data_IF_156610506765
#
_entry.id   IF_156610506765
#
_cell.length_a   1.000
_cell.length_b   1.000
_cell.length_c   1.000
_cell.angle_alpha   90.00
_cell.angle_beta   90.00
_cell.angle_gamma   90.00
#
_symmetry.space_group_name_H-M   'P 1'
#
loop_
_entity.id
_entity.type
_entity.pdbx_description
1 polymer ?
#
# COMPACT_ATOMS: atom_id res chain seq x y z
N UNK A 1 -16.89 25.26 101.16
CA UNK A 1 -17.65 25.52 100.13
C UNK A 1 -16.72 26.40 99.02
N UNK A 2 -16.19 25.77 98.05
CA UNK A 2 -15.42 26.72 97.05
C UNK A 2 -15.98 26.45 95.57
N UNK A 3 -16.97 26.79 94.69
CA UNK A 3 -17.69 26.75 94.10
C UNK A 3 -16.45 27.02 92.44
N UNK A 4 -16.94 26.32 91.68
CA UNK A 4 -16.14 25.69 90.38
C UNK A 4 -16.14 27.16 89.38
N UNK A 5 -15.41 28.11 89.32
CA UNK A 5 -15.29 28.79 88.10
C UNK A 5 -14.43 28.83 86.82
N UNK A 6 -13.90 27.67 86.92
CA UNK A 6 -13.13 27.23 86.02
C UNK A 6 -13.24 26.89 84.76
N UNK A 7 -14.45 25.69 84.93
CA UNK A 7 -14.66 25.31 84.03
C UNK A 7 -15.49 25.85 82.77
N UNK A 8 -16.13 27.10 82.86
CA UNK A 8 -17.28 27.97 82.02
C UNK A 8 -16.01 28.54 81.22
N UNK A 9 -15.01 29.43 81.47
CA UNK A 9 -14.26 29.76 80.78
C UNK A 9 -13.33 29.74 79.69
N UNK A 10 -13.21 27.69 79.71
CA UNK A 10 -12.33 27.18 78.85
C UNK A 10 -13.15 26.27 77.55
N UNK A 11 -14.94 26.37 77.92
CA UNK A 11 -15.59 26.16 76.68
C UNK A 11 -15.84 27.35 75.82
N UNK A 12 -15.35 28.50 76.65
CA UNK A 12 -15.75 30.03 75.46
C UNK A 12 -14.76 30.05 74.66
N UNK A 13 -13.60 29.58 75.09
CA UNK A 13 -12.26 29.80 74.03
C UNK A 13 -12.15 28.66 72.61
N UNK A 14 -12.70 27.16 73.30
CA UNK A 14 -12.59 26.38 72.67
C UNK A 14 -13.90 26.66 71.13
N UNK A 15 -15.34 27.87 71.83
CA UNK A 15 -16.34 27.77 70.81
C UNK A 15 -15.62 28.93 69.36
N UNK A 16 -15.27 29.70 70.25
CA UNK A 16 -14.55 30.20 69.44
C UNK A 16 -13.27 30.14 68.30
N UNK A 17 -12.36 29.32 68.73
CA UNK A 17 -11.03 29.18 67.93
C UNK A 17 -11.95 27.58 66.94
N UNK A 18 -13.33 27.19 66.69
CA UNK A 18 -13.96 26.56 65.58
C UNK A 18 -14.66 27.40 64.60
N UNK A 19 -14.81 28.48 64.76
CA UNK A 19 -15.63 29.37 63.73
C UNK A 19 -15.14 29.95 63.23
N UNK A 20 -13.36 30.29 63.22
CA UNK A 20 -12.25 30.64 62.66
C UNK A 20 -11.67 29.74 61.45
N UNK A 21 -12.01 28.75 61.62
CA UNK A 21 -11.20 27.42 60.21
C UNK A 21 -12.63 26.96 59.00
N UNK A 22 -13.68 28.02 59.37
CA UNK A 22 -14.78 27.30 58.49
C UNK A 22 -14.53 28.69 57.24
N UNK A 23 -14.02 29.69 56.88
CA UNK A 23 -13.52 30.56 55.86
C UNK A 23 -12.19 30.31 55.40
N UNK A 24 -11.91 28.98 55.21
CA UNK A 24 -10.75 29.29 54.05
C UNK A 24 -11.54 28.57 52.40
N UNK A 25 -11.73 28.95 52.29
CA UNK A 25 -11.68 29.23 50.52
C UNK A 25 -12.35 27.82 49.85
N UNK A 26 -13.35 27.98 49.08
CA UNK A 26 -13.87 26.93 47.94
C UNK A 26 -12.75 27.95 47.09
N UNK A 27 -11.47 27.24 47.02
CA UNK A 27 -10.62 27.15 45.29
C UNK A 27 -11.40 26.79 44.87
N UNK A 28 -12.36 27.25 43.94
CA UNK A 28 -12.49 27.04 42.57
C UNK A 28 -11.83 26.51 41.64
N UNK A 29 -11.43 24.78 42.13
CA UNK A 29 -10.48 23.88 41.28
C UNK A 29 -11.27 24.72 39.82
N UNK A 30 -10.68 25.49 38.79
CA UNK A 30 -11.11 25.26 37.55
C UNK A 30 -10.47 24.34 37.02
N UNK A 31 -11.17 23.05 36.63
CA UNK A 31 -11.33 22.01 35.90
C UNK A 31 -10.88 22.89 34.44
N UNK A 32 -9.52 23.52 34.57
CA UNK A 32 -9.39 23.22 32.81
C UNK A 32 -9.69 22.08 32.23
N UNK A 33 -10.81 22.23 31.67
CA UNK A 33 -11.82 21.34 30.41
C UNK A 33 -10.24 20.67 29.37
N UNK A 34 -9.64 19.55 30.34
CA UNK A 34 -8.78 19.14 28.58
C UNK A 34 -9.42 18.81 27.55
N UNK A 35 -8.87 19.86 26.58
CA UNK A 35 -9.52 19.65 25.21
C UNK A 35 -9.00 17.63 24.60
N UNK A 36 -10.38 17.23 24.22
CA UNK A 36 -10.21 16.36 24.53
C UNK A 36 -9.31 16.15 22.85
N UNK A 37 -8.44 15.13 22.48
CA UNK A 37 -7.28 14.46 21.92
C UNK A 37 -7.82 13.51 20.99
N UNK A 38 -7.37 13.50 19.67
CA UNK A 38 -7.33 12.43 18.87
C UNK A 38 -5.88 12.03 18.25
N UNK A 39 -6.00 10.72 17.99
CA UNK A 39 -4.61 10.22 17.71
C UNK A 39 -5.11 9.96 16.15
N UNK A 40 -3.66 10.61 15.50
CA UNK A 40 -3.75 9.96 13.92
C UNK A 40 -2.49 9.62 13.35
N UNK A 41 -2.10 9.29 12.42
CA UNK A 41 -1.28 9.03 11.95
C UNK A 41 -1.45 9.52 10.22
N UNK A 42 -0.42 10.79 9.87
CA UNK A 42 -0.59 10.95 8.42
C UNK A 42 1.00 10.70 7.66
N UNK A 43 0.87 9.81 6.95
CA UNK A 43 1.99 9.45 5.59
C UNK A 43 1.85 10.78 4.67
N UNK A 44 2.95 10.72 3.76
CA UNK A 44 3.21 11.18 2.83
C UNK A 44 3.52 10.36 1.68
N UNK A 45 3.38 10.12 0.52
CA UNK A 45 3.42 9.58 -0.38
C UNK A 45 3.38 10.20 -1.56
N UNK A 46 4.62 10.72 -1.61
CA UNK A 46 4.84 11.15 -3.36
C UNK A 46 5.01 10.34 -4.37
N UNK A 47 4.13 8.93 -4.69
CA UNK A 47 4.26 7.90 -5.48
C UNK A 47 5.37 7.18 -6.42
N UNK A 48 6.44 7.88 -5.66
CA UNK A 48 7.86 6.97 -5.60
C UNK A 48 8.92 6.70 -4.35
N UNK A 49 9.18 5.75 -3.97
CA UNK A 49 9.79 5.78 -3.21
C UNK A 49 9.15 5.36 -1.98
N UNK A 50 9.54 5.37 -0.21
CA UNK A 50 8.82 4.73 0.99
C UNK A 50 7.60 6.31 0.85
N UNK A 51 7.00 5.65 1.25
CA UNK A 51 5.57 7.05 2.35
C UNK A 51 6.60 7.41 3.63
N UNK A 52 6.79 8.57 3.60
CA UNK A 52 7.35 9.33 4.90
C UNK A 52 6.14 9.64 6.07
N UNK A 53 6.60 9.20 6.77
CA UNK A 53 5.81 9.20 8.19
C UNK A 53 6.18 10.42 9.05
N UNK A 54 6.02 11.68 8.83
CA UNK A 54 6.42 12.31 9.93
C UNK A 54 6.82 12.75 11.24
N UNK A 55 5.52 12.54 11.63
CA UNK A 55 5.19 12.10 12.69
C UNK A 55 4.28 10.54 12.91
N UNK A 56 4.46 9.38 13.94
CA UNK A 56 3.41 8.77 14.07
C UNK A 56 3.07 9.08 15.23
N UNK A 57 1.55 8.95 15.02
CA UNK A 57 0.90 9.35 16.09
C UNK A 57 0.85 10.77 16.68
N UNK A 58 0.46 11.77 15.55
CA UNK A 58 0.26 12.97 15.74
C UNK A 58 -0.72 13.29 16.07
N UNK A 59 -1.01 13.86 17.67
CA UNK A 59 -1.49 14.52 18.21
C UNK A 59 -2.64 15.70 18.11
N UNK A 60 -3.93 15.93 17.66
CA UNK A 60 -4.70 16.52 17.21
C UNK A 60 -6.07 17.05 18.51
N UNK A 61 -6.42 17.91 18.43
CA UNK A 61 -8.04 18.52 19.14
C UNK A 61 -8.91 17.75 18.37
N UNK A 62 -9.88 17.07 19.43
CA UNK A 62 -10.52 16.13 19.05
C UNK A 62 -11.75 17.40 17.72
N UNK A 63 -12.15 16.70 16.41
CA UNK A 63 -13.03 17.19 15.81
C UNK A 63 -12.10 18.56 14.88
N UNK A 64 -10.23 18.61 14.60
CA UNK A 64 -9.76 18.88 14.14
C UNK A 64 -10.12 18.42 12.61
N UNK A 65 -9.97 19.53 11.55
CA UNK A 65 -9.74 18.55 9.87
C UNK A 65 -8.69 18.01 9.85
N UNK A 66 -8.27 16.93 8.88
CA UNK A 66 -7.38 16.57 8.13
C UNK A 66 -6.07 17.74 7.71
N UNK A 67 -6.83 18.70 6.70
CA UNK A 67 -5.94 20.13 6.30
C UNK A 67 -4.70 20.39 7.34
N UNK A 68 -5.87 20.80 8.50
CA UNK A 68 -5.22 21.59 9.47
C UNK A 68 -3.75 20.46 10.04
N UNK A 69 -4.58 19.29 10.54
CA UNK A 69 -3.78 18.67 10.98
C UNK A 69 -2.41 18.53 10.06
N UNK A 70 -2.40 17.92 8.61
CA UNK A 70 -1.68 17.75 7.92
C UNK A 70 -0.23 19.26 7.45
N UNK A 71 -0.61 20.44 8.33
CA UNK A 71 -0.21 21.57 8.35
C UNK A 71 0.75 21.76 9.68
N UNK A 72 0.52 20.79 10.38
CA UNK A 72 1.10 20.76 11.69
C UNK A 72 2.80 19.72 11.11
N UNK A 73 2.99 18.65 10.55
CA UNK A 73 3.63 17.74 10.12
C UNK A 73 3.90 18.30 8.80
N UNK A 74 4.05 18.83 8.07
CA UNK A 74 4.20 18.98 6.57
C UNK A 74 3.99 20.48 6.09
N UNK A 75 4.68 20.67 5.21
CA UNK A 75 4.51 22.53 4.74
C UNK A 75 3.55 22.50 3.51
N UNK A 76 2.71 22.82 3.61
CA UNK A 76 1.49 22.26 2.58
C UNK A 76 0.86 24.04 1.63
N UNK A 77 0.98 23.54 0.59
CA UNK A 77 0.21 24.64 -0.62
C UNK A 77 -1.34 24.20 -0.99
N UNK A 78 -2.07 25.47 -0.61
CA UNK A 78 -3.04 25.45 -1.07
C UNK A 78 -4.20 26.13 -1.82
N UNK A 79 -5.11 26.02 -2.63
CA UNK A 79 -5.79 27.01 -3.28
C UNK A 79 -7.02 26.83 -3.01
N UNK A 80 -7.68 28.12 -3.04
CA UNK A 80 -9.24 28.23 -2.14
C UNK A 80 -10.25 28.10 -3.30
N UNK A 81 -11.03 27.11 -3.36
CA UNK A 81 -12.26 27.60 -4.33
C UNK A 81 -13.63 27.67 -3.59
N UNK A 82 -13.79 29.01 -3.84
CA UNK A 82 -15.40 29.71 -3.54
C UNK A 82 -16.56 28.30 -3.31
N UNK A 83 -17.27 28.30 -2.58
CA UNK A 83 -18.20 26.78 -2.38
C UNK A 83 -17.57 26.08 -2.24
N UNK A 84 -16.40 25.25 -2.43
CA UNK A 84 -15.74 23.98 -2.72
C UNK A 84 -14.31 23.89 -1.59
N UNK A 85 -14.16 24.74 -0.80
CA UNK A 85 -13.02 24.66 0.32
C UNK A 85 -11.66 24.82 -0.33
N UNK A 86 -10.49 24.28 0.37
CA UNK A 86 -9.45 24.33 0.01
C UNK A 86 -8.73 23.14 -0.31
N UNK A 87 -7.70 23.43 -1.59
CA UNK A 87 -7.38 22.23 -2.30
C UNK A 87 -5.93 22.26 -2.14
N UNK A 88 -5.44 21.16 -1.56
CA UNK A 88 -4.01 20.64 -1.49
C UNK A 88 -3.13 20.45 -3.13
N UNK A 89 -2.76 21.71 -3.28
CA UNK A 89 -1.66 21.99 -4.68
C UNK A 89 -0.14 21.16 -4.34
N UNK A 90 -0.04 21.59 -2.97
CA UNK A 90 1.25 21.09 -3.08
C UNK A 90 1.86 20.36 -1.86
N UNK A 91 2.69 19.58 -1.31
CA UNK A 91 2.99 18.87 0.23
C UNK A 91 5.00 18.89 0.08
N UNK A 92 5.30 19.44 0.98
CA UNK A 92 6.69 19.24 0.91
C UNK A 92 7.31 20.07 -0.35
N UNK A 93 6.96 20.93 -1.05
CA UNK A 93 7.86 21.67 -2.09
C UNK A 93 7.34 20.81 -3.28
N UNK A 94 6.69 19.61 -3.40
CA UNK A 94 6.29 18.72 -4.83
C UNK A 94 5.05 19.47 -4.70
N UNK A 95 4.38 20.10 -5.96
CA UNK A 95 3.28 20.71 -6.37
C UNK A 95 2.61 19.80 -7.47
N UNK A 96 1.75 19.43 -7.40
CA UNK A 96 0.72 19.39 -8.50
C UNK A 96 1.22 19.40 -10.01
N UNK A 97 1.06 18.13 -10.29
CA UNK A 97 1.57 19.11 -12.04
C UNK A 97 0.15 17.92 -12.94
N UNK A 98 -0.66 19.10 -13.22
CA UNK A 98 -1.61 18.85 -13.83
C UNK A 98 -1.74 18.43 -15.81
N UNK A 99 -0.43 18.79 -16.31
CA UNK A 99 -0.17 17.88 -17.38
C UNK A 99 0.56 16.97 -17.64
N UNK A 100 0.90 16.16 -16.51
CA UNK A 100 0.61 14.68 -16.38
C UNK A 100 -0.38 14.16 -15.45
N UNK A 101 -1.34 14.72 -15.59
CA UNK A 101 -2.48 14.34 -14.64
C UNK A 101 -1.97 13.61 -13.20
N UNK A 102 -0.90 14.67 -12.29
CA UNK A 102 -0.41 14.51 -11.24
C UNK A 102 -1.15 15.28 -10.26
N UNK A 103 -1.66 14.57 -9.07
CA UNK A 103 -2.75 15.58 -8.23
C UNK A 103 -2.40 14.81 -6.49
N UNK A 104 -2.46 15.93 -5.50
CA UNK A 104 -2.76 15.30 -4.37
C UNK A 104 -3.89 15.09 -3.90
N UNK A 105 -4.07 14.13 -3.86
CA UNK A 105 -4.89 13.33 -3.21
C UNK A 105 -5.13 12.54 -1.74
N UNK A 106 -5.90 12.35 -0.80
CA UNK A 106 -6.23 11.97 0.22
C UNK A 106 -6.67 10.84 0.93
N UNK A 107 -6.07 9.77 1.66
CA UNK A 107 -6.62 8.04 1.26
C UNK A 107 -6.60 7.90 2.93
N UNK A 108 -7.69 6.90 3.64
CA UNK A 108 -8.09 6.61 4.69
C UNK A 108 -7.90 5.43 4.93
N UNK A 109 -7.52 4.66 6.15
CA UNK A 109 -7.03 3.35 6.41
C UNK A 109 -8.52 2.85 6.34
N UNK A 110 -8.96 1.51 5.75
CA UNK A 110 -10.05 0.97 6.52
C UNK A 110 -9.42 -0.67 7.31
N UNK A 111 -9.24 -0.49 8.34
CA UNK A 111 -8.54 -1.39 9.10
C UNK A 111 -9.90 -2.73 8.92
N UNK A 112 -10.92 -2.88 8.53
CA UNK A 112 -11.46 -4.05 8.27
C UNK A 112 -11.51 -4.55 7.28
N UNK A 113 -11.57 -3.66 5.97
CA UNK A 113 -11.00 -4.41 4.46
C UNK A 113 -9.60 -4.67 4.41
N UNK A 114 -8.84 -3.71 4.86
CA UNK A 114 -7.19 -3.90 5.28
C UNK A 114 -6.76 -2.99 3.79
N UNK A 115 -7.52 -1.90 3.59
CA UNK A 115 -7.36 -0.88 2.40
C UNK A 115 -7.56 0.46 2.36
N UNK A 116 -7.04 0.98 1.55
CA UNK A 116 -7.06 2.53 1.95
C UNK A 116 -8.21 2.83 0.57
N UNK A 117 -9.21 4.07 1.51
CA UNK A 117 -10.23 4.54 1.14
C UNK A 117 -10.22 6.23 0.46
N UNK A 118 -10.90 6.40 -0.46
CA UNK A 118 -10.77 7.73 -0.81
C UNK A 118 -11.94 8.35 -0.44
N UNK A 119 -12.23 9.44 0.65
CA UNK A 119 -13.27 9.84 1.20
C UNK A 119 -13.94 10.99 0.11
N UNK A 120 -15.12 11.23 0.18
CA UNK A 120 -15.85 11.70 -0.68
C UNK A 120 -15.90 13.82 -0.74
N UNK A 121 -15.16 13.58 0.91
CA UNK A 121 -14.60 15.09 1.17
C UNK A 121 -13.45 15.35 0.96
N UNK A 122 -13.19 17.05 0.97
CA UNK A 122 -12.36 17.40 0.74
C UNK A 122 -11.30 17.83 2.37
N UNK A 123 -9.88 17.61 2.30
CA UNK A 123 -9.21 17.76 3.56
C UNK A 123 -9.65 18.63 4.58
N UNK A 124 -10.18 19.43 4.26
CA UNK A 124 -11.00 20.70 4.81
C UNK A 124 -12.45 20.40 5.63
N UNK A 125 -12.87 19.58 5.12
CA UNK A 125 -13.98 19.04 5.50
C UNK A 125 -14.17 17.64 6.12
N UNK A 126 -13.06 16.92 6.17
CA UNK A 126 -12.77 15.63 6.45
C UNK A 126 -12.23 15.87 8.03
N UNK A 127 -13.05 15.32 8.90
CA UNK A 127 -12.65 15.73 10.71
C UNK A 127 -12.21 14.18 10.72
N UNK A 128 -11.71 14.53 11.77
CA UNK A 128 -10.35 13.15 12.25
C UNK A 128 -11.23 12.69 13.39
N UNK A 129 -10.67 11.16 13.04
CA UNK A 129 -11.42 10.66 14.81
C UNK A 129 -9.93 9.49 14.92
N UNK A 130 -9.93 9.06 16.33
CA UNK A 130 -9.05 8.66 16.93
C UNK A 130 -8.33 7.34 16.28
N UNK A 131 -7.05 7.05 16.29
CA UNK A 131 -6.38 6.09 15.63
C UNK A 131 -6.34 5.83 13.94
N UNK A 132 -6.67 6.67 13.36
CA UNK A 132 -7.12 6.74 11.93
C UNK A 132 -5.82 6.88 11.70
N UNK A 133 -5.56 6.39 10.20
CA UNK A 133 -3.94 6.48 9.53
C UNK A 133 -4.83 6.83 7.78
N UNK A 134 -3.92 7.94 7.82
CA UNK A 134 -4.17 8.53 6.44
C UNK A 134 -3.15 8.65 5.85
N UNK A 135 -3.43 8.59 4.28
CA UNK A 135 -1.84 9.12 3.73
C UNK A 135 -2.40 10.11 2.47
N UNK A 136 -1.90 10.84 2.27
CA UNK A 136 -1.77 11.76 1.08
C UNK A 136 -0.69 10.93 -0.10
N UNK A 137 -1.37 11.02 -0.96
CA UNK A 137 -0.98 10.36 -2.06
C UNK A 137 -0.54 11.13 -3.39
N UNK A 138 0.37 10.97 -3.65
CA UNK A 138 0.73 12.32 -5.24
C UNK A 138 0.22 11.19 -6.54
N UNK A 139 -0.42 11.40 -7.06
CA UNK A 139 -1.01 10.23 -8.16
C UNK A 139 -1.94 10.85 -9.34
N UNK A 140 -2.57 10.00 -9.76
CA UNK A 140 -3.44 10.30 -11.04
C UNK A 140 -5.15 10.48 -10.14
N UNK A 141 -4.88 9.88 -8.63
CA UNK A 141 -6.30 10.14 -8.39
C UNK A 141 -7.08 8.93 -8.33
N UNK A 142 -6.59 7.94 -9.62
CA UNK A 142 -7.91 6.75 -9.68
C UNK A 142 -7.52 5.41 -9.16
N UNK A 143 -6.25 5.38 -8.60
CA UNK A 143 -5.65 4.80 -7.61
C UNK A 143 -5.52 4.46 -6.26
N UNK A 144 -5.92 4.03 -5.19
CA UNK A 144 -5.16 4.45 -4.25
C UNK A 144 -3.71 4.14 -3.57
N UNK A 145 -3.40 4.40 -2.87
CA UNK A 145 -2.42 3.61 -2.33
C UNK A 145 -2.52 1.87 -2.05
N UNK A 146 -1.46 1.52 -1.89
CA UNK A 146 -1.95 -0.11 -1.71
C UNK A 146 -1.81 -0.59 -2.80
N UNK A 147 -2.50 -0.01 -4.16
CA UNK A 147 -3.16 -0.54 -5.35
C UNK A 147 -2.03 -1.87 -5.87
N UNK A 148 -2.37 -2.70 -6.30
CA UNK A 148 -1.80 -3.78 -6.96
C UNK A 148 -2.94 -4.68 -7.85
N UNK A 149 -1.69 -5.07 -9.27
CA UNK A 149 -2.41 -5.85 -10.57
C UNK A 149 -2.19 -7.69 -10.12
N UNK A 150 -3.06 -8.23 -10.01
CA UNK A 150 -3.10 -9.55 -10.50
C UNK A 150 -3.25 -9.94 -11.88
N UNK A 151 -2.17 -10.48 -12.04
CA UNK A 151 -2.34 -10.91 -13.57
C UNK A 151 -2.07 -12.27 -14.00
N UNK A 152 -2.90 -12.92 -15.32
CA UNK A 152 -2.60 -14.25 -15.45
C UNK A 152 -2.44 -14.29 -16.83
N UNK A 153 -1.61 -15.33 -17.70
CA UNK A 153 -1.38 -15.45 -19.16
C UNK A 153 -1.55 -16.66 -19.41
N UNK A 154 -1.84 -17.64 -20.42
CA UNK A 154 -2.19 -18.93 -20.87
C UNK A 154 -2.06 -18.81 -22.72
N UNK A 155 -1.22 -19.50 -23.26
CA UNK A 155 -1.68 -19.74 -24.24
C UNK A 155 -2.59 -20.88 -25.22
N UNK A 156 -2.97 -20.25 -25.57
CA UNK A 156 -4.39 -21.28 -27.13
C UNK A 156 -3.16 -21.01 -27.85
N UNK A 157 -2.91 -22.44 -28.34
CA UNK A 157 -2.56 -23.19 -29.75
C UNK A 157 -3.35 -23.87 -30.21
N UNK A 158 -4.48 -23.33 -30.07
CA UNK A 158 -5.61 -23.43 -31.43
C UNK A 158 -5.68 -23.00 -32.63
N UNK A 159 -4.69 -21.76 -32.47
CA UNK A 159 -4.61 -20.82 -33.29
C UNK A 159 -3.28 -20.86 -34.42
N UNK A 160 -2.46 -20.21 -35.19
CA UNK A 160 -1.52 -20.62 -35.80
C UNK A 160 -1.30 -19.23 -36.37
N UNK A 161 -0.37 -18.22 -35.69
CA UNK A 161 0.71 -18.59 -34.54
C UNK A 161 -0.22 -18.60 -33.73
N UNK A 162 0.12 -18.99 -32.57
CA UNK A 162 -0.21 -19.33 -31.20
C UNK A 162 -0.92 -17.90 -30.17
N UNK A 163 -1.87 -18.14 -29.66
CA UNK A 163 -2.23 -16.42 -29.16
C UNK A 163 -2.54 -16.66 -27.60
N UNK A 164 -1.47 -15.59 -27.24
CA UNK A 164 -1.43 -15.32 -25.68
C UNK A 164 -2.52 -14.26 -24.68
N UNK A 165 -3.26 -15.05 -24.57
CA UNK A 165 -4.61 -14.88 -23.59
C UNK A 165 -3.97 -14.40 -22.41
N UNK A 166 -4.09 -12.80 -22.13
CA UNK A 166 -3.55 -12.26 -21.13
C UNK A 166 -5.00 -11.67 -20.03
N UNK A 167 -4.87 -11.53 -18.69
CA UNK A 167 -6.09 -11.78 -18.26
C UNK A 167 -5.51 -10.94 -16.80
N UNK A 168 -6.30 -10.30 -16.35
CA UNK A 168 -5.59 -9.72 -14.69
C UNK A 168 -7.22 -8.85 -13.92
N UNK A 169 -6.64 -8.57 -13.46
CA UNK A 169 -7.61 -7.52 -12.29
C UNK A 169 -6.84 -6.51 -11.16
N UNK A 170 -7.19 -5.46 -11.10
CA UNK A 170 -6.97 -4.61 -10.05
C UNK A 170 -7.53 -4.44 -8.77
N UNK A 171 -6.90 -4.20 -8.14
CA UNK A 171 -6.94 -4.24 -6.75
C UNK A 171 -6.60 -3.21 -5.60
N UNK A 172 -7.53 -2.43 -4.73
CA UNK A 172 -9.14 -2.71 -4.42
C UNK A 172 -9.53 -2.20 -6.19
N UNK A 173 -10.56 -2.29 -5.84
CA UNK A 173 -11.46 -2.02 -6.99
C UNK A 173 -11.55 -0.88 -7.57
N UNK A 174 -11.03 -0.17 -8.91
CA UNK A 174 -11.00 1.45 -8.72
C UNK A 174 -12.59 2.19 -8.92
N UNK A 175 -12.84 3.20 -8.42
CA UNK A 175 -13.69 3.98 -8.77
C UNK A 175 -14.15 4.44 -10.21
N UNK A 176 -13.58 3.76 -10.75
CA UNK A 176 -13.67 4.03 -12.19
C UNK A 176 -13.12 3.47 -13.43
N UNK A 177 -13.16 3.23 -14.53
CA UNK A 177 -12.39 2.50 -15.44
C UNK A 177 -11.02 3.02 -15.53
N UNK A 178 -9.74 2.26 -15.38
CA UNK A 178 -8.56 2.36 -15.35
C UNK A 178 -7.86 2.25 -16.51
N UNK A 179 -7.01 2.94 -17.66
CA UNK A 179 -6.45 2.48 -18.69
C UNK A 179 -5.17 1.60 -18.17
N UNK A 180 -5.09 0.24 -18.88
CA UNK A 180 -4.00 -0.75 -18.58
C UNK A 180 -3.18 -1.04 -19.94
N UNK A 181 -1.68 -0.52 -19.80
CA UNK A 181 -0.91 -1.08 -20.83
C UNK A 181 -0.35 -2.31 -20.09
N UNK A 182 -0.74 -3.51 -21.39
CA UNK A 182 0.10 -4.42 -21.15
C UNK A 182 1.33 -4.38 -22.25
N UNK A 183 2.47 -5.20 -21.73
CA UNK A 183 3.94 -5.10 -22.05
C UNK A 183 4.75 -6.19 -21.86
N UNK A 184 5.59 -6.43 -22.67
CA UNK A 184 6.50 -8.01 -23.01
C UNK A 184 7.82 -7.68 -22.86
N UNK A 185 8.23 -8.80 -22.63
CA UNK A 185 10.08 -8.77 -22.44
C UNK A 185 10.25 -10.13 -23.31
N UNK A 186 11.18 -10.36 -23.59
CA UNK A 186 11.96 -11.48 -24.18
C UNK A 186 13.09 -11.62 -24.00
N UNK A 187 13.83 -10.97 -23.17
CA UNK A 187 15.40 -10.94 -22.51
C UNK A 187 15.18 -11.25 -21.30
N UNK A 188 14.13 -11.64 -20.77
CA UNK A 188 14.45 -11.63 -19.02
C UNK A 188 14.12 -10.62 -18.17
N UNK A 189 12.95 -9.71 -18.89
CA UNK A 189 12.72 -8.58 -18.29
C UNK A 189 13.97 -7.22 -18.17
N UNK A 190 14.93 -7.53 -18.75
CA UNK A 190 15.75 -5.99 -19.07
C UNK A 190 15.14 -5.04 -19.59
N UNK A 191 13.80 -5.95 -21.07
CA UNK A 191 13.60 -4.63 -21.73
C UNK A 191 12.00 -4.85 -21.93
N UNK A 192 11.06 -3.83 -21.60
CA UNK A 192 9.95 -3.87 -22.30
C UNK A 192 9.42 -3.28 -23.37
N UNK A 193 8.13 -3.79 -24.12
CA UNK A 193 7.70 -3.41 -25.37
C UNK A 193 6.05 -3.46 -24.84
N UNK A 194 5.93 -2.39 -25.24
CA UNK A 194 3.69 -2.31 -25.53
C UNK A 194 3.32 -3.32 -26.12
N UNK A 195 2.47 -4.23 -25.58
CA UNK A 195 1.54 -4.88 -26.26
C UNK A 195 0.22 -4.21 -27.22
N UNK A 196 -0.44 -3.44 -25.75
CA UNK A 196 -1.39 -2.98 -25.86
C UNK A 196 -2.09 -2.06 -25.00
N UNK A 197 -2.26 -1.13 -25.24
CA UNK A 197 -3.26 -0.02 -24.18
C UNK A 197 -4.98 -0.64 -24.06
N UNK A 198 -5.20 -1.20 -22.77
CA UNK A 198 -6.44 -1.64 -22.61
C UNK A 198 -7.62 -0.63 -21.49
N UNK A 199 -8.95 -0.72 -21.64
CA UNK A 199 -9.36 0.06 -20.33
C UNK A 199 -10.24 -1.30 -19.72
N UNK A 200 -9.94 -1.22 -18.29
CA UNK A 200 -10.77 -2.20 -17.75
C UNK A 200 -11.86 -2.18 -17.01
N UNK A 201 -12.82 -2.87 -16.72
CA UNK A 201 -13.94 -3.24 -16.76
C UNK A 201 -14.34 -2.02 -15.36
N UNK A 202 -15.77 -1.70 -14.93
CA UNK A 202 -16.00 -0.89 -13.54
C UNK A 202 -15.20 -1.76 -12.18
N UNK A 203 -15.45 -3.21 -12.46
CA UNK A 203 -15.13 -3.66 -11.56
C UNK A 203 -13.45 -4.55 -11.62
N UNK A 204 -12.69 -3.46 -12.64
CA UNK A 204 -10.96 -3.45 -12.13
C UNK A 204 -10.32 -4.81 -13.00
N UNK A 205 -11.48 -5.92 -13.98
CA UNK A 205 -11.38 -6.88 -15.03
C UNK A 205 -10.82 -6.33 -15.86
N UNK A 206 -9.82 -6.99 -16.65
CA UNK A 206 -9.22 -6.91 -17.95
C UNK A 206 -8.90 -8.05 -18.51
N UNK A 207 -9.13 -7.90 -20.07
CA UNK A 207 -8.25 -9.27 -20.72
C UNK A 207 -8.27 -8.61 -22.31
N UNK A 208 -6.70 -9.28 -22.54
CA UNK A 208 -6.92 -9.04 -24.35
C UNK A 208 -6.21 -10.18 -24.20
N UNK A 209 -6.28 -10.29 -26.08
CA UNK A 209 -5.96 -11.51 -26.60
C UNK A 209 -4.68 -10.83 -27.89
N UNK A 210 -3.66 -11.57 -27.06
CA UNK A 210 -2.24 -11.18 -28.05
C UNK A 210 -1.73 -12.20 -28.99
N UNK A 211 -1.72 -12.12 -30.12
CA UNK A 211 -0.88 -12.84 -31.58
C UNK A 211 0.44 -13.15 -30.96
N UNK A 212 1.10 -13.70 -30.98
CA UNK A 212 2.88 -13.85 -30.50
C UNK A 212 3.65 -13.50 -31.82
N UNK A 213 4.36 -12.60 -31.64
CA UNK A 213 5.17 -12.36 -32.33
C UNK A 213 6.13 -13.45 -32.84
N UNK A 214 6.21 -14.59 -32.36
CA UNK A 214 7.66 -16.18 -32.91
C UNK A 214 7.38 -16.41 -31.89
N UNK A 215 8.40 -17.29 -31.73
CA UNK A 215 8.54 -18.77 -30.10
C UNK A 215 9.68 -17.93 -29.45
N UNK A 216 9.39 -18.98 -28.28
CA UNK A 216 10.46 -18.50 -27.30
C UNK A 216 9.29 -18.03 -25.76
N UNK A 217 10.31 -17.91 -24.86
CA UNK A 217 9.83 -17.13 -23.74
C UNK A 217 9.50 -15.63 -23.78
N UNK A 218 8.03 -15.63 -22.93
CA UNK A 218 7.84 -14.27 -22.72
C UNK A 218 7.68 -13.97 -21.15
N UNK A 219 8.02 -13.01 -21.24
CA UNK A 219 7.33 -12.41 -19.81
C UNK A 219 6.48 -10.93 -20.12
N UNK A 220 5.23 -11.42 -19.27
CA UNK A 220 4.84 -10.00 -19.50
C UNK A 220 4.07 -9.56 -18.31
N UNK A 221 3.61 -8.24 -18.38
CA UNK A 221 3.18 -7.26 -16.57
C UNK A 221 2.17 -6.92 -17.87
N UNK A 222 1.35 -6.33 -16.55
CA UNK A 222 0.35 -4.91 -16.73
C UNK A 222 1.03 -3.59 -16.17
N UNK A 223 1.30 -2.57 -16.60
CA UNK A 223 1.14 -1.67 -15.97
C UNK A 223 -0.35 -0.21 -16.06
N UNK A 224 -0.73 -0.02 -14.70
CA UNK A 224 -1.56 0.91 -14.61
C UNK A 224 -1.18 1.93 -13.95
N UNK A 225 -1.50 3.13 -14.36
CA UNK A 225 -1.24 4.58 -13.36
C UNK A 225 0.00 4.82 -12.60
N UNK A 226 1.10 3.74 -13.17
CA UNK A 226 2.78 3.58 -12.59
C UNK A 226 2.58 2.30 -11.41
N UNK A 227 0.91 1.77 -11.45
CA UNK A 227 1.27 0.52 -10.81
C UNK A 227 1.47 -0.75 -11.42
N UNK A 228 2.60 -1.94 -11.06
CA UNK A 228 3.10 -2.61 -12.51
C UNK A 228 2.98 -3.87 -11.73
N UNK A 229 2.32 -5.01 -12.49
CA UNK A 229 1.73 -6.65 -12.00
C UNK A 229 3.57 -6.86 -11.72
N UNK A 230 2.92 -7.92 -10.92
CA UNK A 230 4.34 -8.98 -10.81
C UNK A 230 4.63 -9.75 -12.54
N UNK A 231 5.54 -9.86 -12.85
CA UNK A 231 5.41 -10.52 -14.72
C UNK A 231 5.10 -12.13 -14.30
N UNK A 232 4.34 -12.06 -15.66
CA UNK A 232 4.33 -13.58 -15.92
C UNK A 232 4.61 -14.27 -16.60
N UNK A 233 5.09 -15.31 -16.68
CA UNK A 233 5.75 -16.11 -17.97
C UNK A 233 5.42 -16.82 -18.69
N UNK A 234 5.58 -17.01 -20.06
CA UNK A 234 4.55 -17.68 -21.12
C UNK A 234 5.82 -18.17 -22.31
N UNK A 235 6.02 -19.14 -22.47
CA UNK A 235 6.70 -19.97 -23.42
C UNK A 235 5.61 -20.75 -24.19
N UNK A 236 6.37 -20.67 -25.44
CA UNK A 236 5.62 -21.62 -26.70
C UNK A 236 6.06 -22.65 -27.18
N UNK A 237 7.19 -23.18 -26.28
CA UNK A 237 7.61 -24.27 -26.69
C UNK A 237 7.56 -25.15 -25.24
N UNK A 238 7.40 -26.50 -25.04
CA UNK A 238 7.40 -26.96 -23.71
C UNK A 238 8.58 -27.69 -23.44
N UNK A 239 9.37 -26.63 -22.89
CA UNK A 239 11.17 -27.20 -22.81
C UNK A 239 11.40 -26.37 -21.44
N UNK A 240 12.06 -27.02 -20.87
CA UNK A 240 12.03 -26.24 -19.51
C UNK A 240 13.06 -25.20 -19.51
N UNK A 241 12.16 -23.99 -19.19
CA UNK A 241 13.41 -22.50 -19.34
C UNK A 241 14.99 -23.10 -19.18
N UNK A 242 15.61 -22.37 -20.27
CA UNK A 242 17.06 -22.86 -20.51
C UNK A 242 17.64 -23.66 -21.07
N UNK A 243 17.06 -24.67 -21.19
CA UNK A 243 17.22 -25.72 -22.32
C UNK A 243 16.28 -26.35 -23.10
N UNK A 244 16.65 -26.36 -24.27
CA UNK A 244 15.85 -26.95 -25.63
C UNK A 244 15.33 -28.34 -25.00
N UNK A 245 14.13 -29.09 -25.57
CA UNK A 245 13.87 -30.06 -25.58
C UNK A 245 14.86 -30.99 -26.13
N UNK A 246 15.63 -30.64 -27.44
CA UNK A 246 16.68 -31.29 -27.89
C UNK A 246 17.97 -31.35 -27.07
N UNK A 247 18.05 -30.75 -26.10
CA UNK A 247 19.49 -30.38 -25.20
C UNK A 247 18.75 -31.63 -24.17
N UNK A 248 17.79 -31.79 -23.66
CA UNK A 248 17.47 -32.85 -22.69
C UNK A 248 17.77 -33.89 -23.47
N UNK A 249 16.84 -34.47 -24.30
CA UNK A 249 17.39 -35.58 -24.82
C UNK A 249 18.62 -36.12 -25.66
N UNK A 250 19.61 -35.12 -25.87
CA UNK A 250 20.89 -35.37 -26.51
C UNK A 250 21.71 -35.44 -24.56
N UNK A 251 21.41 -34.77 -24.39
CA UNK A 251 21.70 -35.24 -22.57
C UNK A 251 21.41 -36.12 -21.93
N UNK A 252 20.18 -37.12 -22.17
CA UNK A 252 19.53 -38.03 -21.84
C UNK A 252 20.19 -39.16 -22.63
N UNK A 253 20.45 -39.38 -23.86
CA UNK A 253 21.07 -40.37 -24.55
C UNK A 253 22.41 -40.54 -24.01
N UNK A 254 23.37 -39.26 -24.56
CA UNK A 254 24.62 -39.55 -24.12
C UNK A 254 24.61 -40.06 -22.51
N UNK A 255 23.95 -39.65 -21.18
CA UNK A 255 23.81 -40.79 -20.06
C UNK A 255 23.84 -41.75 -20.24
N UNK A 256 22.58 -41.88 -20.73
CA UNK A 256 22.55 -44.02 -20.98
C UNK A 256 23.20 -44.78 -21.65
N UNK A 257 24.21 -43.40 -22.84
CA UNK A 257 25.37 -44.13 -23.52
C UNK A 257 26.60 -44.33 -22.18
N UNK A 258 27.17 -43.53 -21.89
CA UNK A 258 27.86 -43.33 -20.79
C UNK A 258 28.08 -45.02 -19.58
N UNK A 259 26.46 -45.03 -19.14
CA UNK A 259 26.23 -46.20 -18.46
C UNK A 259 26.30 -47.24 -18.90
N UNK A 260 26.16 -47.38 -20.33
CA UNK A 260 26.56 -48.70 -21.47
C UNK A 260 27.93 -48.97 -21.71
N UNK A 261 28.35 -48.35 -21.32
CA UNK A 261 29.75 -48.15 -22.10
C UNK A 261 30.68 -48.51 -20.45
N UNK A 262 30.10 -48.19 -19.03
CA UNK A 262 30.35 -48.11 -18.09
C UNK A 262 30.72 -49.78 -17.33
N UNK A 263 28.91 -50.09 -17.85
CA UNK A 263 28.79 -51.57 -17.50
C UNK A 263 29.42 -52.78 -18.26
N UNK A 264 29.96 -52.02 -20.10
CA UNK A 264 30.92 -53.23 -20.57
C UNK A 264 32.08 -53.32 -20.07
N UNK A 265 32.91 -52.17 -19.54
CA UNK A 265 34.13 -52.36 -18.95
C UNK A 265 34.15 -52.82 -17.80
N UNK A 266 33.27 -52.95 -16.70
CA UNK A 266 33.46 -54.00 -15.71
C UNK A 266 32.71 -55.13 -15.60
N UNK A 267 31.62 -55.78 -16.60
CA UNK A 267 31.96 -57.64 -17.42
C UNK A 267 33.47 -57.53 -18.10
N UNK A 268 34.03 -57.00 -18.65
CA UNK A 268 35.10 -57.02 -18.75
C UNK A 268 36.73 -57.67 -17.73
N UNK A 269 36.40 -56.69 -17.14
CA UNK A 269 37.40 -56.77 -15.37
C UNK A 269 37.09 -58.02 -15.05
N UNK A 270 35.77 -58.33 -14.66
CA UNK A 270 35.60 -59.78 -14.18
C UNK A 270 35.70 -60.72 -14.85
N UNK A 271 36.38 -60.73 -16.24
CA UNK A 271 36.46 -62.20 -17.21
C UNK A 271 37.76 -62.44 -16.72
N UNK A 272 39.00 -61.36 -16.31
CA UNK A 272 40.28 -61.81 -16.55
C UNK A 272 40.92 -62.79 -15.45
N UNK A 273 39.98 -62.40 -13.81
CA UNK A 273 40.36 -62.65 -13.08
C UNK A 273 40.02 -64.60 -12.40
N UNK A 274 39.64 -64.96 -13.92
CA UNK A 274 39.24 -66.64 -13.83
C UNK A 274 39.68 -67.27 -14.77
N UNK A 275 41.29 -66.59 -15.52
CA UNK A 275 41.38 -67.97 -16.44
C UNK A 275 43.00 -68.00 -15.88
#
# INVERSE_FOLDING_TARGET
>A
MKKPLSVALCCLIVVSLTTAFVGIASVDAMTVAQEATVRVNIGINYGTGPVEWPNNNTIVPSGENLLNATMRVATVEILDYPGLGAFVTGINGVSQNPAANLYWTFWVYNPQIQEYELPPVGASGYLLTSDQTVQWYYSSGTLGPGASISLNAHLDTSTDPPTAVVSGSIHPTPSAPVNVTLEYSQNQGANYQEIARITSGADGTFSYSWKLPGGGMFMIRADAQGVKSSPVSLGTSGGVPGFPLESLLAGGALGLLFEIVRRKRRLHFQGEDRA
#
